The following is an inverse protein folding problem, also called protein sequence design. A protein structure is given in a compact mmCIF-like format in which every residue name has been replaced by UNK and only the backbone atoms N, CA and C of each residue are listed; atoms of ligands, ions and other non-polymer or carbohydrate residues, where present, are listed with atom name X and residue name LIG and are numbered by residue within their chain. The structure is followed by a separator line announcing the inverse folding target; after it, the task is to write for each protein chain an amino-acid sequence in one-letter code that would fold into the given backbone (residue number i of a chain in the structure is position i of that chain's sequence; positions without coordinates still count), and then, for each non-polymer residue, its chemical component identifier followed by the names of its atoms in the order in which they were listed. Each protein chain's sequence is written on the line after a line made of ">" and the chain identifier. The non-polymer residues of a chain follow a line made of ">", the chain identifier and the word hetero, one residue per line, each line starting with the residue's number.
data_IF_696808913664
#
_entry.id   IF_696808913664
#
_cell.length_a   1.000
_cell.length_b   1.000
_cell.length_c   1.000
_cell.angle_alpha   90.00
_cell.angle_beta   90.00
_cell.angle_gamma   90.00
#
_symmetry.space_group_name_H-M   'P 1'
#
loop_
_entity.id
_entity.type
_entity.pdbx_description
1 polymer ?
#
# COMPACT_ATOMS: atom_id res chain seq x y z
N UNK A 1 -4.11 -6.59 10.16
CA UNK A 1 -5.40 -6.34 9.74
C UNK A 1 -6.11 -5.05 9.13
N UNK A 2 -6.45 -3.98 10.13
CA UNK A 2 -6.55 -2.97 9.49
C UNK A 2 -5.28 -2.24 8.02
N UNK A 3 -4.13 -2.25 8.51
CA UNK A 3 -3.23 -1.58 7.50
C UNK A 3 -3.54 -1.94 6.59
N UNK A 4 -3.59 -3.80 6.11
CA UNK A 4 -3.80 -4.58 5.13
C UNK A 4 -5.34 -4.18 4.30
N UNK A 5 -6.22 -3.51 5.25
CA UNK A 5 -7.54 -2.98 4.05
C UNK A 5 -7.25 -2.12 3.70
N UNK A 6 -6.41 -1.37 4.67
CA UNK A 6 -6.42 0.45 4.14
C UNK A 6 -5.69 0.83 3.27
N UNK A 7 -4.62 0.29 2.86
CA UNK A 7 -3.27 0.50 2.08
C UNK A 7 -3.94 0.59 0.60
N UNK A 8 -4.36 -0.75 -0.47
CA UNK A 8 -4.97 -0.42 -1.27
C UNK A 8 -6.14 0.56 -1.51
N UNK A 9 -7.07 1.10 -0.51
CA UNK A 9 -7.76 2.19 -0.40
C UNK A 9 -7.03 3.28 -0.76
N UNK A 10 -5.74 3.82 -0.07
CA UNK A 10 -5.28 4.69 -0.14
C UNK A 10 -4.38 4.82 -1.50
N UNK A 11 -4.10 3.61 -1.89
CA UNK A 11 -3.49 3.33 -3.22
C UNK A 11 -4.00 3.43 -4.57
N UNK A 12 -5.42 3.60 -4.12
CA UNK A 12 -6.33 4.20 -5.59
C UNK A 12 -6.62 5.66 -4.95
N UNK A 13 -6.39 5.80 -4.44
CA UNK A 13 -6.61 7.65 -4.56
C UNK A 13 -8.07 7.64 -3.02
N UNK A 14 -8.46 6.98 -2.84
CA UNK A 14 -9.64 7.08 -1.90
C UNK A 14 -9.33 8.11 -0.60
N UNK A 15 -8.21 8.34 -0.50
CA UNK A 15 -7.95 8.81 0.70
C UNK A 15 -7.31 10.84 0.42
N UNK A 16 -6.82 10.76 -0.72
CA UNK A 16 -5.99 11.79 -0.74
C UNK A 16 -6.68 12.30 -2.73
N UNK A 17 -7.87 11.62 -2.90
CA UNK A 17 -8.15 11.91 -4.61
C UNK A 17 -7.37 10.97 -5.66
N UNK A 18 -8.04 10.92 -6.73
CA UNK A 18 -7.82 10.34 -7.73
C UNK A 18 -6.80 10.90 -8.25
N UNK A 19 -6.13 12.13 -8.30
CA UNK A 19 -4.67 12.97 -9.23
C UNK A 19 -3.51 13.05 -7.94
N UNK A 20 -3.40 12.74 -6.92
CA UNK A 20 -2.73 12.89 -5.83
C UNK A 20 -2.15 11.54 -5.80
N UNK A 21 -0.58 11.45 -6.38
CA UNK A 21 0.36 10.65 -6.29
C UNK A 21 0.86 10.52 -4.49
N UNK A 22 0.97 8.92 -4.26
CA UNK A 22 1.42 8.70 -2.63
C UNK A 22 2.97 8.06 -2.97
N UNK A 23 3.53 8.10 -1.98
CA UNK A 23 4.74 7.47 -1.16
C UNK A 23 4.16 6.50 -0.15
N UNK A 24 4.14 5.00 -0.39
CA UNK A 24 3.71 4.42 1.20
C UNK A 24 4.90 3.79 1.73
N UNK A 25 5.32 4.29 3.25
CA UNK A 25 5.69 3.60 4.00
C UNK A 25 5.66 3.07 5.29
N UNK A 26 5.29 1.48 4.67
CA UNK A 26 5.16 0.54 5.31
C UNK A 26 6.63 -0.11 6.50
N UNK A 27 5.40 0.11 7.40
CA UNK A 27 6.69 -0.41 8.50
C UNK A 27 5.57 -1.31 9.40
N UNK A 28 6.65 -2.53 9.76
CA UNK A 28 5.54 -3.48 10.90
C UNK A 28 6.90 -3.95 11.37
N UNK A 29 6.58 -4.71 12.78
CA UNK A 29 7.28 -5.34 13.68
C UNK A 29 8.53 -6.74 13.05
N UNK A 30 9.65 -7.14 13.44
CA UNK A 30 10.47 -7.83 12.67
C UNK A 30 10.05 -9.16 12.29
N UNK A 31 9.20 -9.94 12.95
CA UNK A 31 8.22 -11.40 12.53
C UNK A 31 7.59 -11.43 11.72
N UNK A 32 7.18 -9.99 11.09
CA UNK A 32 6.07 -9.69 10.19
C UNK A 32 6.53 -9.47 8.32
N UNK A 33 8.18 -9.57 8.60
CA UNK A 33 8.59 -8.93 7.52
C UNK A 33 7.78 -9.42 6.46
N UNK A 34 7.44 -10.80 5.97
CA UNK A 34 7.32 -11.96 5.11
C UNK A 34 5.82 -11.22 4.79
N UNK A 35 4.93 -11.04 5.42
CA UNK A 35 3.63 -10.57 5.58
C UNK A 35 3.80 -9.00 4.87
N UNK A 36 4.73 -8.14 5.51
CA UNK A 36 5.08 -7.12 4.47
C UNK A 36 5.33 -7.05 3.42
N UNK A 37 6.28 -7.85 2.86
CA UNK A 37 6.77 -8.00 1.46
C UNK A 37 5.80 -8.86 0.59
N UNK A 38 4.86 -9.47 1.13
CA UNK A 38 3.69 -9.86 0.59
C UNK A 38 3.09 -8.76 -0.04
N UNK A 39 2.08 -7.48 0.97
CA UNK A 39 1.89 -6.53 0.86
C UNK A 39 2.26 -5.61 -0.48
N UNK A 40 3.39 -5.46 -0.30
CA UNK A 40 4.38 -4.89 -1.46
C UNK A 40 4.30 -5.57 -2.72
N UNK A 41 4.08 -6.84 -2.61
CA UNK A 41 3.85 -6.98 -4.12
C UNK A 41 2.47 -6.97 -4.76
N UNK A 42 1.66 -7.72 -4.03
CA UNK A 42 0.25 -7.38 -4.12
C UNK A 42 -0.21 -5.57 -4.84
N UNK A 43 0.43 -4.39 -3.85
CA UNK A 43 0.64 -2.91 -4.26
C UNK A 43 1.42 -3.02 -5.83
N UNK A 44 2.32 -3.92 -6.24
CA UNK A 44 2.80 -3.64 -7.69
C UNK A 44 2.28 -4.28 -8.40
N UNK A 45 1.72 -5.06 -7.82
CA UNK A 45 0.39 -6.49 -9.22
C UNK A 45 -0.78 -5.46 -9.50
N UNK A 46 -1.14 -4.97 -8.66
CA UNK A 46 -2.31 -3.80 -8.65
C UNK A 46 -1.94 -2.86 -9.37
N UNK A 47 -1.03 -2.78 -10.11
CA UNK A 47 -0.29 -1.37 -10.80
C UNK A 47 -1.15 0.22 -10.62
N UNK A 48 -0.95 0.30 -9.37
CA UNK A 48 -2.15 1.85 -9.09
C UNK A 48 -1.00 2.58 -9.49
N UNK A 49 -1.65 3.51 -10.30
CA UNK A 49 -1.11 4.35 -10.91
C UNK A 49 -0.48 5.40 -10.32
N UNK A 50 -0.97 5.99 -8.84
CA UNK A 50 -0.98 6.91 -7.77
C UNK A 50 0.03 6.50 -7.12
N UNK A 51 0.77 5.17 -6.98
CA UNK A 51 1.84 4.48 -6.11
C UNK A 51 2.72 4.73 -6.84
N UNK A 52 4.31 5.20 -6.20
CA UNK A 52 5.31 5.56 -6.78
C UNK A 52 6.80 4.50 -5.99
#
# INVERSE_FOLDING_TARGET
>A
QIGYALVPMIARGAMLGADQPVILHLLDIPPAAAALNGVKMELVDAACPLVK
#
